data_IF_315671247481
#
_entry.id   IF_315671247481
#
_cell.length_a   1.000
_cell.length_b   1.000
_cell.length_c   1.000
_cell.angle_alpha   90.00
_cell.angle_beta   90.00
_cell.angle_gamma   90.00
#
_symmetry.space_group_name_H-M   'P 1'
#
loop_
_entity.id
_entity.type
_entity.pdbx_description
1 polymer ?
#
# COMPACT_ATOMS: atom_id res chain seq x y z
N UNK A 1 8.23 11.02 11.36
CA UNK A 1 8.98 10.49 10.60
C UNK A 1 8.86 9.07 10.63
N UNK A 2 9.68 7.86 11.08
CA UNK A 2 9.91 6.67 11.21
C UNK A 2 8.31 6.23 11.22
N UNK A 3 7.10 6.89 12.19
CA UNK A 3 6.13 5.84 12.30
C UNK A 3 4.91 6.38 11.33
N UNK A 4 5.35 7.00 10.56
CA UNK A 4 4.44 7.74 9.10
C UNK A 4 5.05 6.66 8.05
N UNK A 5 6.55 6.29 7.69
CA UNK A 5 6.75 5.44 6.82
C UNK A 5 6.54 3.77 7.26
N UNK A 6 6.25 3.79 8.43
CA UNK A 6 5.49 2.06 9.20
C UNK A 6 4.59 2.21 8.71
N UNK A 7 3.09 3.37 8.81
CA UNK A 7 2.28 3.26 8.87
C UNK A 7 1.83 3.08 7.15
N UNK A 8 3.01 3.84 6.32
CA UNK A 8 2.56 4.13 4.98
C UNK A 8 2.58 2.36 4.31
N UNK A 9 4.03 1.78 5.27
CA UNK A 9 4.23 0.35 4.82
C UNK A 9 3.07 -0.34 5.18
N UNK A 10 2.52 -0.35 6.48
CA UNK A 10 1.47 -1.25 6.73
C UNK A 10 0.13 -0.94 6.16
N UNK A 11 -0.13 0.36 5.37
CA UNK A 11 -0.73 0.21 4.05
C UNK A 11 -0.92 -0.50 2.91
N UNK A 12 0.16 -0.11 2.27
CA UNK A 12 0.78 -1.34 1.46
C UNK A 12 0.82 -2.51 1.91
N UNK A 13 1.20 -2.83 2.88
CA UNK A 13 0.99 -4.47 3.32
C UNK A 13 -0.55 -4.60 2.77
N UNK A 14 -1.64 -3.97 3.74
CA UNK A 14 -2.81 -4.68 3.25
C UNK A 14 -3.43 -4.08 2.03
N UNK A 15 -2.92 -3.46 1.11
CA UNK A 15 -3.39 -3.11 -0.34
C UNK A 15 -2.41 -4.50 -1.02
N UNK A 16 -1.53 -4.97 -1.00
CA UNK A 16 -0.81 -6.23 -1.06
C UNK A 16 -1.71 -7.36 -0.95
N UNK A 17 -2.78 -7.57 -0.30
CA UNK A 17 -3.03 -8.74 0.50
C UNK A 17 -4.75 -8.76 0.17
N UNK A 18 -5.24 -9.52 -0.69
CA UNK A 18 -6.59 -9.38 -1.38
C UNK A 18 -7.45 -10.58 0.04
N UNK A 19 -6.73 -11.68 0.64
CA UNK A 19 -7.38 -12.28 1.71
C UNK A 19 -7.55 -11.18 2.77
N UNK A 20 -6.41 -10.44 3.40
CA UNK A 20 -6.00 -9.25 4.30
C UNK A 20 -7.95 -8.61 4.40
N UNK A 21 -8.26 -7.90 2.89
CA UNK A 21 -8.86 -7.08 2.42
C UNK A 21 -9.89 -7.78 2.60
N UNK A 22 -10.53 -9.10 1.97
CA UNK A 22 -11.59 -9.66 2.64
C UNK A 22 -11.80 -9.99 4.05
N UNK A 23 -11.08 -10.20 4.67
CA UNK A 23 -11.24 -9.96 6.60
C UNK A 23 -11.95 -8.81 6.84
N UNK A 24 -10.91 -7.52 6.22
CA UNK A 24 -11.27 -6.39 6.87
C UNK A 24 -12.41 -5.60 6.33
N UNK A 25 -12.47 -5.61 5.12
CA UNK A 25 -13.65 -5.13 4.47
C UNK A 25 -15.16 -5.85 4.07
N UNK A 26 -15.25 -7.22 4.05
CA UNK A 26 -15.76 -8.00 4.10
C UNK A 26 -16.67 -8.37 5.59
N UNK A 27 -15.70 -7.88 6.67
CA UNK A 27 -15.44 -9.22 7.61
C UNK A 27 -15.82 -10.23 7.55
N UNK A 28 -15.20 -11.05 6.29
CA UNK A 28 -15.44 -13.14 6.46
C UNK A 28 -14.25 -13.03 6.61
N UNK A 29 -14.54 -14.26 8.11
CA UNK A 29 -13.51 -15.02 8.84
C UNK A 29 -12.71 -13.84 9.49
N UNK A 30 -13.62 -13.09 9.75
CA UNK A 30 -12.48 -12.07 10.34
C UNK A 30 -12.24 -12.00 12.04
N UNK A 31 -10.81 -12.62 12.07
CA UNK A 31 -10.29 -12.62 13.05
C UNK A 31 -9.08 -12.16 13.46
N UNK A 32 -8.58 -10.67 13.12
CA UNK A 32 -7.96 -9.81 13.31
C UNK A 32 -8.31 -8.43 14.45
N UNK A 33 -9.43 -8.35 14.70
CA UNK A 33 -10.00 -7.26 15.60
C UNK A 33 -10.14 -6.17 15.12
N UNK A 34 -10.03 -6.04 13.75
CA UNK A 34 -10.13 -4.63 13.49
C UNK A 34 -11.29 -4.85 11.89
N UNK A 35 -11.84 -3.63 11.64
CA UNK A 35 -12.74 -3.57 10.22
C UNK A 35 -12.13 -2.09 9.34
N UNK A 36 -12.01 -2.12 8.57
CA UNK A 36 -11.65 -1.42 7.03
C UNK A 36 -12.52 -1.69 6.25
N UNK A 37 -12.37 -0.27 5.50
CA UNK A 37 -13.05 -0.74 3.71
C UNK A 37 -12.29 -0.13 2.31
N UNK A 38 -12.26 -0.03 1.37
CA UNK A 38 -11.37 0.53 0.20
C UNK A 38 -11.42 1.88 0.58
N UNK A 39 -12.45 2.65 1.34
CA UNK A 39 -12.50 4.23 1.08
C UNK A 39 -11.67 4.55 2.35
N UNK A 40 -11.38 3.66 3.83
CA UNK A 40 -10.35 3.96 4.91
C UNK A 40 -8.86 4.02 4.76
N UNK A 41 -9.00 2.83 3.61
CA UNK A 41 -7.65 2.60 3.02
C UNK A 41 -6.70 3.61 2.44
N UNK A 42 -7.67 4.07 1.43
CA UNK A 42 -7.28 4.81 0.72
C UNK A 42 -6.59 6.27 1.27
N UNK A 43 -7.85 6.98 1.76
CA UNK A 43 -7.85 8.09 2.61
C UNK A 43 -6.62 7.82 3.97
N UNK A 44 -6.80 7.14 4.63
CA UNK A 44 -5.03 6.79 5.48
C UNK A 44 -4.08 6.96 4.61
N UNK A 45 -3.70 6.22 3.45
CA UNK A 45 -2.92 6.13 2.93
C UNK A 45 -2.35 7.39 2.18
N UNK A 46 -3.65 8.09 1.67
CA UNK A 46 -3.26 10.01 1.02
C UNK A 46 -3.24 10.71 1.42
N UNK A 47 -4.41 10.65 2.61
CA UNK A 47 -4.55 12.34 3.42
C UNK A 47 -4.27 12.14 4.93
N UNK A 48 -4.07 10.85 5.54
CA UNK A 48 -3.83 10.92 6.72
C UNK A 48 -1.82 10.57 6.99
N UNK A 49 -1.43 10.11 5.76
CA UNK A 49 -0.25 9.57 5.65
C UNK A 49 0.75 10.05 4.63
N UNK A 50 -0.06 10.58 3.83
CA UNK A 50 0.42 11.44 2.61
C UNK A 50 1.20 10.66 2.04
N UNK A 51 1.08 9.71 1.32
CA UNK A 51 2.31 9.17 -0.01
C UNK A 51 2.35 9.61 -0.23
N UNK A 52 1.86 11.03 -1.16
CA UNK A 52 2.52 11.41 -2.30
C UNK A 52 3.42 12.58 -2.12
N UNK A 53 3.54 13.19 -0.40
CA UNK A 53 4.63 13.97 -0.48
C UNK A 53 5.59 13.10 0.28
N UNK A 54 5.06 11.41 0.64
CA UNK A 54 6.29 10.26 1.21
C UNK A 54 7.26 10.00 -0.28
N UNK A 55 6.77 9.70 -1.66
CA UNK A 55 7.11 9.81 -2.67
C UNK A 55 7.88 10.81 -3.35
N UNK A 56 7.19 11.92 -3.40
CA UNK A 56 8.20 13.17 -3.67
C UNK A 56 9.12 14.11 -3.12
N UNK A 57 8.94 13.71 -1.91
CA UNK A 57 10.00 14.38 -0.84
C UNK A 57 10.56 13.52 0.20
N UNK A 58 9.95 12.73 0.75
CA UNK A 58 10.81 11.72 1.63
C UNK A 58 11.93 10.30 0.93
N UNK A 59 11.33 10.09 0.10
CA UNK A 59 11.75 8.81 -0.56
C UNK A 59 12.98 9.69 -1.47
N UNK A 60 13.56 10.74 -1.80
CA UNK A 60 14.81 10.74 -2.78
C UNK A 60 15.58 11.23 -1.68
N UNK A 61 15.39 11.49 -0.29
CA UNK A 61 16.55 11.68 0.61
C UNK A 61 16.55 10.65 1.52
N UNK A 62 16.08 9.48 1.71
CA UNK A 62 16.54 8.28 1.89
C UNK A 62 17.69 7.43 1.19
N UNK A 63 17.53 7.64 -0.13
CA UNK A 63 18.36 6.64 -0.65
C UNK A 63 17.83 5.49 -1.61
N UNK A 64 16.77 5.49 -1.62
CA UNK A 64 16.09 4.55 -2.39
C UNK A 64 16.47 4.35 -3.60
N UNK A 65 17.10 2.85 -4.24
CA UNK A 65 16.89 2.59 -5.61
C UNK A 65 16.37 3.65 -6.94
N UNK A 66 16.77 3.76 -7.57
CA UNK A 66 16.07 4.26 -8.28
C UNK A 66 14.86 3.39 -8.83
N UNK A 67 15.00 2.17 -9.33
CA UNK A 67 13.91 1.13 -9.16
C UNK A 67 12.95 0.80 -8.46
N UNK A 68 12.97 1.02 -7.17
CA UNK A 68 12.62 0.85 -6.32
C UNK A 68 11.23 2.41 -6.18
N UNK A 69 12.27 3.46 -5.95
CA UNK A 69 11.35 4.70 -6.19
C UNK A 69 9.80 4.21 -7.61
N UNK A 70 10.86 3.72 -8.67
CA UNK A 70 10.09 3.83 -9.91
C UNK A 70 8.69 2.61 -9.46
N UNK A 71 8.49 1.87 -8.74
CA UNK A 71 7.59 0.75 -8.57
C UNK A 71 6.77 1.68 -7.48
N UNK A 72 7.26 2.59 -6.25
CA UNK A 72 6.50 3.13 -5.57
C UNK A 72 5.67 4.26 -6.78
N UNK A 73 5.82 5.04 -7.78
CA UNK A 73 5.47 5.86 -9.21
C UNK A 73 4.34 4.81 -9.60
N UNK A 74 4.69 4.04 -9.79
CA UNK A 74 3.48 2.93 -10.54
C UNK A 74 2.34 2.81 -9.73
N UNK A 75 2.52 2.44 -8.62
CA UNK A 75 1.57 2.09 -7.93
C UNK A 75 0.56 3.05 -7.24
N UNK A 76 0.91 4.25 -6.86
CA UNK A 76 0.28 5.70 -7.04
C UNK A 76 -0.23 5.77 -8.38
N UNK A 77 0.45 5.71 -9.61
CA UNK A 77 -0.38 6.14 -10.33
C UNK A 77 -1.42 5.24 -10.62
N UNK A 78 -1.34 3.93 -10.72
CA UNK A 78 -2.90 2.53 -10.84
C UNK A 78 -4.05 3.44 -9.76
N UNK A 79 -3.60 3.42 -8.45
CA UNK A 79 -4.32 4.25 -7.47
C UNK A 79 -5.22 5.55 -7.90
N UNK A 80 -4.66 6.41 -8.06
CA UNK A 80 -4.75 7.94 -8.86
C UNK A 80 -6.03 7.08 -10.40
N UNK A 81 -5.72 5.86 -11.22
CA UNK A 81 -6.35 5.61 -12.32
C UNK A 81 -7.56 4.90 -11.86
N UNK A 82 -7.28 4.07 -10.62
CA UNK A 82 -8.32 3.45 -9.92
C UNK A 82 -9.95 3.94 -10.28
N UNK A 83 -10.86 3.76 -10.89
CA UNK A 83 -12.28 3.96 -11.13
C UNK A 83 -12.97 2.98 -9.93
N UNK A 84 -13.12 3.77 -8.68
CA UNK A 84 -13.85 3.29 -7.52
C UNK A 84 -15.15 2.97 -8.05
N UNK A 85 -15.72 1.10 -7.36
CA UNK A 85 -16.71 0.45 -8.14
C UNK A 85 -17.64 0.93 -6.65
N UNK A 86 -19.37 0.63 -6.83
CA UNK A 86 -19.76 1.18 -5.86
C UNK A 86 -19.46 0.27 -3.88
N UNK A 87 -19.11 -0.78 -4.58
CA UNK A 87 -18.76 -1.64 -2.70
C UNK A 87 -17.57 -2.17 -2.95
N UNK A 88 -17.21 -2.52 -1.78
CA UNK A 88 -15.81 -3.23 -1.22
C UNK A 88 -15.78 -4.43 -2.15
N UNK A 89 -16.85 -5.25 -2.53
CA UNK A 89 -17.15 -6.59 -2.40
C UNK A 89 -17.02 -6.65 -4.28
N UNK A 90 -17.39 -5.18 -5.16
CA UNK A 90 -16.97 -5.32 -6.36
C UNK A 90 -15.83 -4.50 -6.74
N UNK A 91 -15.15 -4.34 -5.90
CA UNK A 91 -13.72 -3.50 -5.51
C UNK A 91 -13.27 -4.90 -5.80
N UNK A 92 -12.61 -5.36 -4.81
CA UNK A 92 -12.25 -7.13 -4.67
C UNK A 92 -12.25 -8.00 -5.19
N UNK A 93 -13.37 -7.85 -5.97
CA UNK A 93 -13.46 -8.77 -7.29
C UNK A 93 -13.19 -8.28 -8.62
N UNK A 94 -12.74 -6.72 -8.82
CA UNK A 94 -12.04 -5.93 -10.06
C UNK A 94 -10.69 -6.71 -10.74
N UNK A 95 -10.48 -6.79 -11.75
CA UNK A 95 -9.49 -7.30 -12.37
C UNK A 95 -8.59 -5.88 -12.56
N UNK A 96 -8.69 -4.83 -12.70
CA UNK A 96 -7.90 -3.45 -12.25
C UNK A 96 -7.18 -3.33 -11.16
N UNK A 97 -8.64 -4.03 -9.91
CA UNK A 97 -8.00 -3.62 -8.40
C UNK A 97 -6.87 -4.76 -8.31
N UNK A 98 -7.07 -6.10 -8.84
CA UNK A 98 -6.12 -6.95 -8.80
C UNK A 98 -4.40 -6.66 -9.45
N UNK A 99 -4.62 -5.57 -10.80
CA UNK A 99 -3.20 -4.98 -10.70
C UNK A 99 -2.93 -4.32 -10.07
N UNK A 100 -3.61 -3.17 -8.80
CA UNK A 100 -2.97 -2.28 -7.93
C UNK A 100 -2.81 -3.54 -7.14
N UNK A 101 -3.32 -4.59 -6.31
CA UNK A 101 -2.49 -5.46 -5.15
C UNK A 101 -1.34 -6.43 -6.25
N UNK A 102 -1.03 -6.33 -7.34
CA UNK A 102 -0.27 -7.18 -7.74
C UNK A 102 1.47 -6.23 -7.78
N UNK A 103 0.89 -4.62 -8.15
CA UNK A 103 2.24 -3.85 -7.80
C UNK A 103 2.25 -3.82 -6.19
N UNK A 104 1.53 -3.62 -5.42
CA UNK A 104 1.42 -3.64 -4.20
C UNK A 104 2.45 -4.44 -3.80
N UNK A 105 2.91 -5.56 -4.00
CA UNK A 105 3.41 -7.01 -3.63
C UNK A 105 4.85 -6.33 -4.06
N UNK A 106 4.98 -6.24 -5.63
CA UNK A 106 6.04 -5.64 -6.43
C UNK A 106 6.91 -4.43 -4.92
N UNK A 107 6.28 -3.43 -4.52
CA UNK A 107 6.67 -2.45 -3.71
C UNK A 107 6.72 -3.12 -2.34
N UNK A 108 5.72 -3.91 -1.79
CA UNK A 108 6.32 -4.33 -0.38
C UNK A 108 7.67 -5.32 -0.47
N UNK A 109 8.05 -6.38 -1.86
CA UNK A 109 8.99 -7.17 -1.20
C UNK A 109 10.49 -6.23 -1.68
N UNK A 110 10.23 -4.77 -2.45
CA UNK A 110 11.37 -4.32 -2.82
C UNK A 110 11.43 -3.57 -1.30
N UNK A 111 10.84 -3.29 -0.65
CA UNK A 111 10.48 -2.45 0.37
C UNK A 111 11.26 -3.41 1.92
N UNK A 112 10.77 -4.96 2.03
CA UNK A 112 11.56 -5.73 2.99
C UNK A 112 13.09 -5.66 2.32
N UNK A 113 13.37 -5.48 1.12
CA UNK A 113 14.72 -5.93 0.91
C UNK A 113 15.64 -4.78 1.30
N UNK A 114 14.70 -3.37 1.19
CA UNK A 114 15.36 -2.40 1.60
C UNK A 114 15.98 -2.55 3.49
N UNK A 115 14.78 -2.66 4.17
CA UNK A 115 14.51 -2.58 5.44
C UNK A 115 16.02 -4.08 6.20
N UNK A 116 15.91 -4.98 5.38
CA UNK A 116 16.89 -6.28 5.66
C UNK A 116 18.47 -5.57 5.60
N UNK A 117 18.80 -4.76 3.89
CA UNK A 117 19.82 -4.16 3.96
C UNK A 117 20.07 -3.11 4.98
N UNK A 118 19.13 -2.39 5.32
CA UNK A 118 19.62 -1.55 6.66
C UNK A 118 19.91 -2.00 8.07
N UNK A 119 19.38 -3.05 8.29
CA UNK A 119 19.68 -3.44 9.82
C UNK A 119 20.95 -4.37 9.71
N UNK A 120 21.47 -4.69 8.36
CA UNK A 120 22.62 -5.98 8.09
C UNK A 120 23.81 -4.48 8.46
N UNK A 121 23.53 -3.42 7.82
CA UNK A 121 24.92 -2.32 8.09
C UNK A 121 24.66 -1.31 9.93
N UNK A 122 24.11 -2.05 10.48
CA UNK A 122 23.72 -1.67 11.61
C UNK A 122 24.15 -2.09 12.92
#
# INVERSE_FOLDING_TARGET
MKERIDNIYNKIAELADLNLQRKLWLNEENNTGFISSYVELICSLFDDFNFADFIDITAPKIDLSNTFFSELNKLRDLLNKYHEKESDLEIINDPEWRKIVEQANIVLKMWHNFDNLVNEFK
#
